data_IF_796003380928
#
_entry.id   IF_796003380928
#
_cell.length_a   1.000
_cell.length_b   1.000
_cell.length_c   1.000
_cell.angle_alpha   90.00
_cell.angle_beta   90.00
_cell.angle_gamma   90.00
#
_symmetry.space_group_name_H-M   'P 1'
#
loop_
_entity.id
_entity.type
_entity.pdbx_description
1 polymer ?
#
# COMPACT_ATOMS: atom_id res chain seq x y z
N UNK A 1 3.20 -15.01 1.12
CA UNK A 1 4.61 -14.97 2.19
C UNK A 1 4.38 -16.44 2.84
N UNK A 2 5.96 -16.58 3.20
CA UNK A 2 6.01 -17.90 3.79
C UNK A 2 5.22 -18.34 5.25
N UNK A 3 5.46 -19.74 5.77
CA UNK A 3 4.16 -19.18 7.52
C UNK A 3 4.93 -18.60 8.31
N UNK A 4 6.29 -18.01 8.86
CA UNK A 4 6.87 -17.47 9.36
C UNK A 4 7.18 -15.43 9.17
N UNK A 5 6.16 -15.17 8.12
CA UNK A 5 5.78 -13.94 7.42
C UNK A 5 7.54 -13.67 6.71
N UNK A 6 8.10 -14.29 6.05
CA UNK A 6 9.17 -14.10 4.99
C UNK A 6 8.69 -13.92 3.81
N UNK A 7 9.45 -13.20 2.56
CA UNK A 7 9.03 -13.49 0.95
C UNK A 7 9.05 -14.86 1.35
N UNK A 8 7.94 -15.67 0.31
CA UNK A 8 8.19 -16.89 -0.35
C UNK A 8 8.24 -16.24 -1.93
N UNK A 9 7.85 -15.37 -2.53
CA UNK A 9 7.88 -14.71 -4.22
C UNK A 9 8.02 -13.69 -3.98
N UNK A 10 8.70 -12.65 -4.37
CA UNK A 10 8.56 -11.69 -4.66
C UNK A 10 8.22 -11.24 -6.47
N UNK A 11 7.14 -10.54 -6.66
CA UNK A 11 6.93 -10.00 -7.74
C UNK A 11 6.94 -8.31 -7.57
N UNK A 12 7.92 -7.63 -8.20
CA UNK A 12 7.46 -6.56 -8.70
C UNK A 12 7.00 -5.75 -9.96
N UNK A 13 5.76 -5.27 -9.59
CA UNK A 13 4.94 -4.23 -10.41
C UNK A 13 5.17 -2.82 -9.62
N UNK A 14 5.62 -2.02 -10.71
CA UNK A 14 5.01 -0.33 -10.42
C UNK A 14 4.10 -0.11 -11.52
N UNK A 15 3.32 0.73 -11.09
CA UNK A 15 2.10 1.50 -11.71
C UNK A 15 2.24 3.19 -11.68
N UNK A 16 2.63 3.59 -12.39
CA UNK A 16 2.20 5.33 -12.70
C UNK A 16 0.43 5.40 -12.26
N UNK A 17 0.35 6.66 -11.84
CA UNK A 17 -0.66 7.23 -10.91
C UNK A 17 -1.27 7.59 -12.37
N UNK A 18 -2.39 7.38 -12.36
CA UNK A 18 -3.44 7.60 -13.47
C UNK A 18 -3.71 9.44 -13.13
N UNK A 19 -3.60 9.72 -14.57
CA UNK A 19 -3.92 11.10 -15.18
C UNK A 19 -4.96 11.55 -16.36
N UNK A 20 -5.48 12.43 -16.20
CA UNK A 20 -6.29 12.43 -16.80
C UNK A 20 -7.60 13.21 -17.01
N UNK A 21 -8.76 13.30 -17.55
CA UNK A 21 -9.86 13.08 -17.29
C UNK A 21 -10.89 11.97 -15.76
N UNK A 22 -11.93 12.43 -15.18
CA UNK A 22 -12.09 11.60 -13.98
C UNK A 22 -12.95 10.11 -14.80
N UNK A 23 -12.72 10.19 -15.93
CA UNK A 23 -12.86 8.86 -16.91
C UNK A 23 -12.49 7.98 -17.10
N UNK A 24 -10.96 8.71 -17.43
CA UNK A 24 -9.75 8.12 -17.73
C UNK A 24 -8.73 7.79 -16.95
N UNK A 25 -9.33 8.32 -15.80
CA UNK A 25 -8.27 7.53 -14.13
C UNK A 25 -9.47 6.59 -13.87
N UNK A 26 -10.87 6.94 -14.31
CA UNK A 26 -11.62 5.46 -12.81
C UNK A 26 -11.01 4.32 -14.06
N UNK A 27 -11.10 4.43 -15.57
CA UNK A 27 -10.50 3.40 -16.32
C UNK A 27 -9.53 2.45 -15.97
N UNK A 28 -8.45 3.56 -15.82
CA UNK A 28 -6.83 3.00 -15.52
C UNK A 28 -6.64 2.12 -14.75
N UNK A 29 -7.63 2.79 -13.61
CA UNK A 29 -7.66 2.40 -12.53
C UNK A 29 -8.31 0.99 -11.80
N UNK A 30 -9.68 0.69 -13.11
CA UNK A 30 -9.96 -0.73 -13.30
C UNK A 30 -9.07 -1.71 -14.06
N UNK A 31 -8.49 -1.15 -14.47
CA UNK A 31 -7.46 -1.85 -15.39
C UNK A 31 -6.46 -2.76 -14.47
N UNK A 32 -5.88 -1.73 -13.76
CA UNK A 32 -5.10 -1.58 -12.81
C UNK A 32 -5.57 -2.61 -11.70
N UNK A 33 -6.38 -2.18 -11.11
CA UNK A 33 -7.41 -3.26 -10.19
C UNK A 33 -7.32 -4.47 -10.59
N UNK A 34 -7.96 -4.84 -11.74
CA UNK A 34 -8.20 -6.44 -12.53
C UNK A 34 -6.76 -7.27 -12.50
N UNK A 35 -5.83 -6.47 -12.98
CA UNK A 35 -4.50 -6.96 -12.88
C UNK A 35 -4.22 -7.27 -12.04
N UNK A 36 -4.57 -6.43 -10.59
CA UNK A 36 -3.75 -7.30 -8.99
C UNK A 36 -4.59 -7.86 -8.66
N UNK A 37 -5.98 -8.48 -9.12
CA UNK A 37 -6.68 -9.40 -8.76
C UNK A 37 -6.57 -10.59 -9.57
N UNK A 38 -6.23 -10.66 -10.77
CA UNK A 38 -5.42 -11.77 -11.24
C UNK A 38 -4.07 -12.21 -10.79
N UNK A 39 -3.97 -11.43 -10.35
CA UNK A 39 -2.39 -11.82 -9.71
C UNK A 39 -3.05 -12.80 -8.45
N UNK A 40 -3.62 -11.86 -7.51
CA UNK A 40 -3.90 -12.68 -6.09
C UNK A 40 -4.35 -14.04 -6.71
N UNK A 41 -5.74 -14.07 -7.72
CA UNK A 41 -6.11 -15.57 -7.87
C UNK A 41 -5.02 -16.60 -7.93
N UNK A 42 -4.24 -16.14 -9.46
CA UNK A 42 -3.21 -16.98 -9.58
C UNK A 42 -2.07 -17.16 -8.79
N UNK A 43 -1.88 -16.48 -7.69
CA UNK A 43 -1.31 -17.37 -6.16
C UNK A 43 -1.86 -17.37 -5.41
N UNK A 44 -3.04 -17.75 -5.10
CA UNK A 44 -4.43 -18.32 -4.06
C UNK A 44 -4.11 -17.46 -2.65
N UNK A 45 -3.79 -15.97 -2.96
CA UNK A 45 -3.74 -15.11 -1.70
C UNK A 45 -4.27 -13.97 -1.98
N UNK A 46 -4.73 -14.05 -0.60
CA UNK A 46 -5.25 -12.16 -0.22
C UNK A 46 -4.87 -11.02 -0.09
N UNK A 47 -5.57 -10.42 -0.65
CA UNK A 47 -4.63 -8.47 -0.79
C UNK A 47 -5.19 -7.99 0.08
N UNK A 48 -3.74 -7.27 0.68
CA UNK A 48 -3.50 -6.04 2.00
C UNK A 48 -3.66 -4.89 1.58
N UNK A 49 -4.50 -4.03 2.20
CA UNK A 49 -3.81 -2.62 1.63
C UNK A 49 -4.04 -1.87 2.74
N UNK A 50 -3.17 -0.70 2.72
CA UNK A 50 -3.07 0.24 4.33
C UNK A 50 -4.64 0.60 4.10
N UNK A 51 -4.94 1.00 5.01
CA UNK A 51 -6.28 2.10 5.51
C UNK A 51 -5.91 3.35 5.67
N UNK A 52 -5.36 4.23 4.69
CA UNK A 52 -5.16 5.58 4.42
C UNK A 52 -6.54 6.40 4.65
N UNK A 53 -5.95 7.49 5.93
CA UNK A 53 -6.60 8.75 5.74
C UNK A 53 -6.24 10.05 5.52
N UNK A 54 -6.63 10.26 4.39
CA UNK A 54 -5.54 11.73 3.68
C UNK A 54 -6.53 13.28 3.59
N UNK A 55 -7.19 12.85 4.62
CA UNK A 55 -7.85 13.79 5.12
C UNK A 55 -7.25 14.83 6.13
N UNK A 56 -6.38 14.69 7.07
CA UNK A 56 -5.24 15.55 7.78
C UNK A 56 -4.10 15.30 7.22
N UNK A 57 -3.86 14.75 6.84
CA UNK A 57 -2.54 14.88 5.34
C UNK A 57 -2.67 16.19 4.36
N UNK A 58 -3.75 16.38 3.50
CA UNK A 58 -4.48 17.22 2.60
C UNK A 58 -4.11 18.71 3.39
N UNK A 59 -4.85 18.66 4.86
CA UNK A 59 -4.47 20.12 5.39
C UNK A 59 -3.01 20.49 5.47
N UNK A 60 -2.33 20.08 6.14
CA UNK A 60 -0.64 20.28 5.76
C UNK A 60 -0.11 20.23 4.53
N UNK A 61 -0.38 19.45 3.68
CA UNK A 61 0.16 19.63 2.16
C UNK A 61 -0.22 20.88 1.17
N UNK A 62 -1.48 21.20 1.72
CA UNK A 62 -2.18 22.85 0.99
C UNK A 62 -0.75 23.82 1.63
N UNK A 63 -0.52 23.42 2.92
CA UNK A 63 1.01 24.85 3.15
C UNK A 63 2.10 24.27 2.50
N UNK A 64 3.01 23.26 2.12
CA UNK A 64 3.87 22.93 2.25
C UNK A 64 4.37 21.70 0.99
N UNK A 65 3.10 21.11 0.57
CA UNK A 65 3.45 19.75 -0.64
C UNK A 65 3.57 20.27 -2.20
N UNK A 66 3.87 19.29 -3.02
CA UNK A 66 4.01 20.30 -4.24
C UNK A 66 3.24 19.64 -5.44
N UNK A 67 3.02 20.56 -5.91
CA UNK A 67 1.78 20.36 -6.99
C UNK A 67 1.15 18.74 -7.37
N UNK A 68 2.55 17.93 -8.05
CA UNK A 68 2.73 16.31 -8.24
C UNK A 68 1.95 15.80 -6.77
N UNK A 69 2.64 15.82 -5.71
CA UNK A 69 2.38 15.42 -4.84
C UNK A 69 0.76 15.79 -4.23
N UNK A 70 0.77 17.08 -4.23
CA UNK A 70 -0.83 17.13 -4.14
C UNK A 70 -2.05 16.19 -4.77
N UNK A 71 -1.19 16.15 -5.78
CA UNK A 71 -2.25 15.35 -7.07
C UNK A 71 -2.26 13.71 -6.46
N UNK A 72 -1.01 13.76 -6.40
CA UNK A 72 -1.11 12.11 -5.93
C UNK A 72 -1.78 11.86 -4.51
N UNK A 73 -1.94 12.47 -3.83
CA UNK A 73 -2.93 12.42 -2.74
C UNK A 73 -4.20 13.31 -2.89
N UNK A 74 -4.83 13.13 -4.27
CA UNK A 74 -5.79 13.70 -3.96
C UNK A 74 -6.60 12.22 -3.71
N UNK A 75 -7.18 12.40 -2.42
CA UNK A 75 -8.11 11.14 -1.73
C UNK A 75 -9.19 10.54 -2.88
N UNK A 76 -9.33 11.52 -3.59
CA UNK A 76 -10.31 11.25 -4.40
C UNK A 76 -9.46 9.54 -5.11
N UNK A 77 -8.66 9.56 -5.94
CA UNK A 77 -7.43 8.16 -6.41
C UNK A 77 -8.14 7.24 -5.82
N UNK A 78 -7.12 7.80 -4.55
CA UNK A 78 -6.95 6.20 -3.41
C UNK A 78 -8.43 6.10 -3.19
N UNK A 79 -9.48 6.74 -2.64
CA UNK A 79 -10.73 6.38 -2.20
C UNK A 79 -11.36 5.38 -3.24
N UNK A 80 -11.32 6.22 -4.51
CA UNK A 80 -11.53 5.48 -5.65
C UNK A 80 -10.95 4.09 -6.24
N UNK A 81 -9.67 4.08 -6.08
CA UNK A 81 -8.90 2.34 -5.93
C UNK A 81 -9.50 1.59 -5.22
N UNK A 82 -9.73 2.41 -3.91
CA UNK A 82 -10.11 1.23 -2.53
C UNK A 82 -11.74 0.54 -3.36
N UNK A 83 -12.12 1.38 -3.38
CA UNK A 83 -13.84 1.02 -4.13
C UNK A 83 -13.38 0.37 -4.95
N UNK A 84 -13.08 0.50 -5.89
CA UNK A 84 -13.47 -0.47 -7.33
C UNK A 84 -12.54 -1.47 -7.02
N UNK A 85 -11.02 -1.89 -6.12
CA UNK A 85 -10.57 -2.90 -5.84
C UNK A 85 -11.43 -3.77 -4.82
N UNK A 86 -12.24 -3.57 -3.53
CA UNK A 86 -12.88 -4.27 -3.04
C UNK A 86 -14.29 -4.75 -3.71
N UNK A 87 -14.85 -4.01 -4.73
CA UNK A 87 -16.04 -4.47 -5.48
C UNK A 87 -15.06 -5.38 -6.15
N UNK A 88 -14.37 -5.64 -7.11
CA UNK A 88 -13.53 -6.59 -7.94
C UNK A 88 -13.29 -7.55 -7.41
N UNK A 89 -12.80 -7.96 -6.36
CA UNK A 89 -11.94 -8.70 -5.01
C UNK A 89 -13.37 -9.59 -4.60
N UNK A 90 -14.26 -8.82 -4.41
CA UNK A 90 -15.57 -9.59 -3.60
C UNK A 90 -16.41 -10.31 -4.81
N UNK A 91 -16.07 -9.82 -5.99
CA UNK A 91 -16.48 -10.51 -7.20
C UNK A 91 -15.86 -11.71 -7.32
N UNK A 92 -14.64 -11.80 -6.97
CA UNK A 92 -13.99 -12.58 -7.88
C UNK A 92 -13.36 -13.34 -6.06
N UNK A 93 -14.06 -13.44 -5.10
CA UNK A 93 -13.95 -14.58 -3.89
C UNK A 93 -12.03 -14.38 -3.07
N UNK A 94 -11.56 -12.84 -3.66
CA UNK A 94 -10.52 -12.53 -3.28
C UNK A 94 -10.83 -12.13 -1.98
N UNK A 95 -9.96 -11.74 -0.55
CA UNK A 95 -10.41 -11.28 0.24
C UNK A 95 -9.05 -10.35 0.37
N UNK A 96 -10.08 -9.04 0.80
CA UNK A 96 -8.89 -7.83 1.07
C UNK A 96 -9.13 -7.80 3.19
N UNK A 97 -7.57 -7.21 3.50
CA UNK A 97 -7.32 -6.92 4.47
C UNK A 97 -7.35 -5.49 4.62
N UNK A 98 -7.55 -4.81 5.17
CA UNK A 98 -7.22 -3.36 5.75
C UNK A 98 -6.33 -3.46 7.04
N UNK A 99 -5.08 -2.94 6.99
CA UNK A 99 -4.39 -2.76 7.49
C UNK A 99 -4.19 -0.97 8.24
N UNK A 100 -3.30 -1.28 9.49
CA UNK A 100 -3.67 0.11 9.98
C UNK A 100 -2.02 0.77 9.54
N UNK A 101 -1.77 1.87 9.01
CA UNK A 101 -0.48 2.60 8.21
C UNK A 101 0.27 3.13 9.08
N UNK A 102 -0.11 3.05 10.46
CA UNK A 102 0.64 3.55 11.58
C UNK A 102 2.24 3.09 11.45
N UNK A 103 2.85 4.01 11.10
CA UNK A 103 4.57 3.75 10.90
C UNK A 103 5.32 2.72 10.19
N UNK A 104 4.23 2.11 8.83
CA UNK A 104 4.93 0.95 8.12
C UNK A 104 5.84 1.29 7.01
N UNK A 105 6.25 2.60 6.63
CA UNK A 105 7.41 3.32 5.71
C UNK A 105 8.60 3.70 6.91
N UNK A 106 8.14 3.78 7.74
CA UNK A 106 9.41 3.66 8.74
C UNK A 106 10.01 2.74 9.33
N UNK A 107 9.02 1.76 9.89
CA UNK A 107 9.56 0.28 10.00
C UNK A 107 10.00 -0.45 9.07
N UNK A 108 9.33 -0.18 7.79
CA UNK A 108 9.81 -0.86 6.60
C UNK A 108 11.55 -0.69 6.61
N UNK A 109 11.25 0.99 6.25
CA UNK A 109 13.07 1.63 6.24
C UNK A 109 13.90 0.86 7.53
N UNK A 110 13.71 0.97 8.46
CA UNK A 110 14.46 0.58 9.74
C UNK A 110 15.01 -1.23 9.65
N UNK A 111 13.90 -1.57 9.77
CA UNK A 111 13.60 -3.17 9.74
C UNK A 111 14.12 -3.83 8.70
N UNK A 112 14.13 -3.81 7.38
CA UNK A 112 13.75 -4.43 6.39
C UNK A 112 14.32 -4.21 4.72
N UNK A 113 14.42 -2.78 4.89
CA UNK A 113 14.73 -2.16 3.49
C UNK A 113 16.21 -2.60 3.44
N UNK A 114 17.31 -2.77 4.50
CA UNK A 114 18.78 -2.96 3.92
C UNK A 114 18.72 -4.44 4.25
N UNK A 115 18.08 -5.18 4.94
CA UNK A 115 18.11 -6.90 5.09
C UNK A 115 17.31 -7.50 3.82
N UNK A 116 16.54 -6.86 2.85
CA UNK A 116 15.60 -7.48 1.73
C UNK A 116 16.20 -6.62 0.73
N UNK A 117 16.84 -5.68 0.68
CA UNK A 117 17.38 -5.35 -0.68
C UNK A 117 16.10 -3.90 -1.18
N UNK A 118 15.41 -3.87 0.03
CA UNK A 118 13.83 -3.06 -0.80
C UNK A 118 14.01 -1.49 -0.62
N UNK A 119 13.46 -1.08 -1.69
CA UNK A 119 12.87 0.49 -2.00
C UNK A 119 12.01 0.77 -1.03
N UNK A 120 11.98 2.28 -0.16
CA UNK A 120 11.00 2.38 1.16
C UNK A 120 9.48 1.62 1.08
N UNK A 121 9.26 1.95 -0.69
CA UNK A 121 7.97 1.56 -0.71
C UNK A 121 7.85 -0.57 -0.41
N UNK A 122 8.69 -0.77 -1.31
CA UNK A 122 8.33 -1.94 -0.93
C UNK A 122 8.75 -2.73 0.47
N UNK A 123 9.85 -2.21 1.37
CA UNK A 123 9.58 -2.05 2.63
C UNK A 123 8.36 -1.97 3.23
N UNK A 124 8.14 -1.11 3.03
CA UNK A 124 6.67 -0.63 3.66
C UNK A 124 5.35 -1.98 3.18
N UNK A 125 4.95 -1.89 2.35
CA UNK A 125 4.35 -3.46 1.51
C UNK A 125 4.98 -4.34 2.19
N UNK A 126 6.15 -4.44 2.88
CA UNK A 126 6.37 -5.54 3.42
C UNK A 126 6.24 -6.04 4.69
N UNK A 127 6.30 -4.65 5.47
CA UNK A 127 5.55 -4.34 6.47
C UNK A 127 3.86 -5.01 6.77
N UNK A 128 3.07 -4.32 5.64
CA UNK A 128 1.70 -4.42 5.32
C UNK A 128 1.50 -5.86 5.75
N UNK A 129 2.10 -6.38 4.66
CA UNK A 129 2.07 -8.12 4.61
C UNK A 129 2.31 -9.28 5.68
N UNK A 130 2.92 -7.95 6.52
CA UNK A 130 3.39 -8.94 8.20
C UNK A 130 2.32 -8.94 9.02
N UNK A 131 2.22 -7.41 8.76
CA UNK A 131 0.34 -6.85 9.87
C UNK A 131 -0.64 -8.38 9.62
N UNK A 132 -0.84 -8.28 7.91
CA UNK A 132 -2.00 -8.88 7.46
C UNK A 132 -2.09 -10.55 8.03
N UNK A 133 -0.80 -10.84 8.24
CA UNK A 133 -0.65 -11.86 8.81
C UNK A 133 -0.82 -12.57 10.24
N UNK A 134 -1.01 -11.69 11.11
CA UNK A 134 -0.80 -10.86 12.28
C UNK A 134 0.08 -10.69 13.37
N UNK A 135 1.12 -10.28 12.69
CA UNK A 135 2.75 -10.13 13.23
C UNK A 135 2.71 -8.67 13.70
N UNK A 136 3.05 -8.48 14.86
CA UNK A 136 2.68 -7.08 15.82
C UNK A 136 4.13 -6.13 15.48
N UNK A 137 4.49 -5.17 14.12
CA UNK A 137 5.76 -5.16 13.66
C UNK A 137 5.34 -3.44 14.41
N UNK A 138 6.59 -3.43 14.99
CA UNK A 138 6.69 -2.14 15.73
C UNK A 138 8.13 -1.67 15.55
N UNK A 139 8.70 -0.28 15.77
CA UNK A 139 10.09 -0.19 15.81
C UNK A 139 10.73 -0.36 17.33
N UNK A 140 11.68 -0.68 17.78
CA UNK A 140 12.09 -0.94 18.75
C UNK A 140 12.91 -0.22 19.26
N UNK A 141 13.13 0.17 21.06
CA UNK A 141 13.20 1.26 21.52
C UNK A 141 14.32 2.08 21.24
N UNK A 142 15.48 1.72 20.68
CA UNK A 142 16.84 1.95 20.51
C UNK A 142 16.67 2.95 18.98
N UNK A 143 15.79 2.53 18.18
CA UNK A 143 15.39 3.27 17.03
C UNK A 143 14.45 4.63 17.27
N UNK A 144 13.45 4.83 18.30
CA UNK A 144 12.80 5.75 18.55
C UNK A 144 13.30 6.69 19.20
N UNK A 145 14.47 7.07 19.34
CA UNK A 145 15.13 8.28 19.70
C UNK A 145 15.36 9.07 18.66
N UNK A 146 15.35 8.32 17.26
CA UNK A 146 16.17 9.34 16.35
C UNK A 146 14.91 10.20 15.43
N UNK A 147 13.39 9.53 15.91
CA UNK A 147 12.30 9.90 15.03
C UNK A 147 11.59 11.27 16.13
N UNK A 148 12.48 12.03 17.04
CA UNK A 148 11.63 13.03 17.63
C UNK A 148 12.27 14.09 16.88
#
# INVERSE_FOLDING_TARGET
MKKDGNIKKQVIKSYSIPYGSTGQVEAKLRDLVNEIVKLAIKYECSISIENLDFTQKKSILRHFGSKKYNRMLSGFVYSKFRQILVVACEKNGVYVKLINPEFTSTIGIFKYAKLHGLSSGFAAAFVIGRRSLGYKEKINGQARIILK
#
